data_IF_219900894164
#
_entry.id   IF_219900894164
#
_cell.length_a   1.000
_cell.length_b   1.000
_cell.length_c   1.000
_cell.angle_alpha   90.00
_cell.angle_beta   90.00
_cell.angle_gamma   90.00
#
_symmetry.space_group_name_H-M   'P 1'
#
loop_
_entity.id
_entity.type
_entity.pdbx_description
1 polymer ?
#
# COMPACT_ATOMS: atom_id res chain seq x y z
N UNK A 1 -23.09 19.20 -12.10
CA UNK A 1 -22.19 17.75 -11.47
C UNK A 1 -22.92 16.55 -12.22
N UNK A 2 -21.82 16.05 -13.06
CA UNK A 2 -22.54 15.05 -13.76
C UNK A 2 -21.93 13.61 -13.22
N UNK A 3 -22.94 13.07 -13.04
CA UNK A 3 -22.83 11.56 -12.14
C UNK A 3 -22.71 10.48 -12.82
N UNK A 4 -21.49 10.01 -13.88
CA UNK A 4 -21.69 8.93 -14.62
C UNK A 4 -21.82 7.65 -14.56
N UNK A 5 -22.66 7.32 -14.68
CA UNK A 5 -22.87 5.57 -14.65
C UNK A 5 -22.59 4.80 -15.89
N UNK A 6 -21.56 3.95 -15.47
CA UNK A 6 -20.72 3.37 -16.36
C UNK A 6 -21.62 1.64 -16.56
N UNK A 7 -21.68 1.63 -17.66
CA UNK A 7 -22.04 0.33 -17.74
C UNK A 7 -21.19 -1.02 -17.77
N UNK A 8 -21.21 -2.09 -16.83
CA UNK A 8 -20.34 -2.98 -16.14
C UNK A 8 -19.90 -3.88 -17.85
N UNK A 9 -18.77 -3.76 -18.55
CA UNK A 9 -18.23 -4.64 -19.85
C UNK A 9 -17.35 -5.44 -19.38
N UNK A 10 -17.48 -6.75 -19.87
CA UNK A 10 -16.32 -7.79 -19.72
C UNK A 10 -15.50 -7.66 -20.96
N UNK A 11 -14.50 -6.91 -20.77
CA UNK A 11 -13.25 -7.36 -21.39
C UNK A 11 -11.81 -7.80 -21.40
N UNK A 12 -11.18 -8.82 -21.82
CA UNK A 12 -9.81 -8.88 -21.23
C UNK A 12 -9.16 -8.15 -20.42
N UNK A 13 -8.32 -8.12 -19.71
CA UNK A 13 -7.39 -7.42 -19.30
C UNK A 13 -6.14 -7.36 -20.45
N UNK A 14 -5.90 -6.00 -20.79
CA UNK A 14 -4.55 -5.79 -21.75
C UNK A 14 -3.24 -5.97 -21.07
N UNK A 15 -2.50 -6.30 -21.63
CA UNK A 15 -0.97 -6.56 -21.39
C UNK A 15 0.28 -5.54 -21.66
N UNK A 16 0.68 -5.38 -20.42
CA UNK A 16 1.46 -4.51 -20.12
C UNK A 16 3.11 -4.52 -20.64
N UNK A 17 3.96 -3.83 -20.27
CA UNK A 17 5.17 -3.30 -20.95
C UNK A 17 6.21 -2.63 -19.60
N UNK A 18 5.39 -2.04 -18.82
CA UNK A 18 5.95 -1.43 -18.04
C UNK A 18 6.44 -2.34 -16.70
N UNK A 19 7.69 -2.34 -15.78
CA UNK A 19 7.88 -3.16 -14.52
C UNK A 19 7.91 -2.39 -13.27
N UNK A 20 6.63 -2.87 -13.00
CA UNK A 20 6.18 -1.98 -11.33
C UNK A 20 6.94 -2.71 -10.21
N UNK A 21 7.16 -1.79 -8.94
CA UNK A 21 7.43 -2.32 -8.14
C UNK A 21 6.68 -2.37 -7.02
N UNK A 22 6.55 -2.88 -5.67
CA UNK A 22 5.10 -3.06 -4.73
C UNK A 22 4.48 -1.99 -4.23
N UNK A 23 4.78 -1.07 -5.36
CA UNK A 23 4.45 0.56 -4.86
C UNK A 23 4.25 1.35 -3.26
N UNK A 24 5.52 0.69 -3.17
CA UNK A 24 6.78 1.45 -1.80
C UNK A 24 6.56 2.28 -1.91
N UNK A 25 6.11 3.24 -0.65
CA UNK A 25 6.62 4.54 -0.25
C UNK A 25 8.08 4.88 0.43
N UNK A 26 8.35 6.11 0.52
CA UNK A 26 9.64 6.71 1.68
C UNK A 26 8.86 7.60 2.00
N UNK A 27 9.16 8.55 3.08
CA UNK A 27 9.38 9.25 3.41
C UNK A 27 10.29 9.82 4.55
N UNK A 28 11.09 10.89 4.21
CA UNK A 28 11.97 11.67 5.61
C UNK A 28 11.23 12.27 6.66
N UNK A 29 11.40 12.50 7.84
CA UNK A 29 11.23 13.34 8.41
C UNK A 29 11.96 13.86 9.18
N UNK A 30 12.00 15.47 8.62
CA UNK A 30 13.69 15.91 8.08
C UNK A 30 14.12 16.61 9.91
N UNK A 31 12.30 16.85 10.43
CA UNK A 31 12.59 17.75 11.65
C UNK A 31 13.11 16.62 13.19
N UNK A 32 12.54 15.57 12.69
CA UNK A 32 13.20 14.20 13.90
C UNK A 32 14.42 13.39 13.74
N UNK A 33 14.94 13.84 12.07
CA UNK A 33 15.69 12.87 11.49
C UNK A 33 15.47 11.48 11.31
N UNK A 34 14.48 11.20 11.47
CA UNK A 34 13.54 9.69 11.15
C UNK A 34 12.80 9.57 9.65
N UNK A 35 13.21 8.65 9.32
CA UNK A 35 12.79 8.25 8.75
C UNK A 35 11.28 6.46 8.21
N UNK A 36 10.42 6.93 6.94
CA UNK A 36 9.23 6.02 7.20
C UNK A 36 9.38 5.25 5.99
N UNK A 37 9.06 4.08 6.07
CA UNK A 37 9.06 3.63 4.93
C UNK A 37 7.51 2.85 5.05
N UNK A 38 6.97 2.58 3.56
CA UNK A 38 5.53 1.97 3.76
C UNK A 38 5.74 0.83 2.49
N UNK A 39 5.11 -0.58 2.64
CA UNK A 39 4.84 -1.03 1.99
C UNK A 39 3.72 -1.69 1.51
N UNK A 40 2.84 -1.31 0.74
CA UNK A 40 1.20 -2.29 0.73
C UNK A 40 1.50 -3.73 0.30
N UNK A 41 0.70 -4.71 1.38
CA UNK A 41 0.30 -5.85 1.40
C UNK A 41 -0.55 -6.10 0.34
N UNK A 42 -0.47 -6.52 -1.08
CA UNK A 42 -1.39 -6.91 -2.15
C UNK A 42 -1.94 -8.12 -1.62
N UNK A 43 -3.61 -7.92 -1.46
CA UNK A 43 -4.49 -8.71 -1.41
C UNK A 43 -5.69 -8.89 -2.66
N UNK A 44 -5.67 -10.38 -2.91
CA UNK A 44 -6.79 -10.43 -4.11
C UNK A 44 -7.88 -9.90 -3.42
N UNK A 45 -8.92 -8.61 -4.20
CA UNK A 45 -10.09 -7.85 -3.91
C UNK A 45 -11.08 -9.21 -3.86
N UNK A 46 -11.86 -9.37 -2.91
CA UNK A 46 -12.83 -10.57 -2.41
C UNK A 46 -14.04 -9.88 -3.65
N UNK A 47 -14.72 -10.15 -2.82
CA UNK A 47 -16.20 -9.63 -2.98
C UNK A 47 -16.82 -8.09 -2.73
N UNK A 48 -15.65 -7.24 -3.07
CA UNK A 48 -15.54 -5.98 -2.59
C UNK A 48 -15.47 -5.51 -0.97
N UNK A 49 -15.15 -6.35 -0.23
CA UNK A 49 -14.70 -6.38 0.89
C UNK A 49 -13.38 -7.10 1.06
N UNK A 50 -12.48 -5.91 1.49
CA UNK A 50 -10.54 -6.69 1.75
C UNK A 50 -10.07 -5.76 2.94
N UNK A 51 -9.43 -6.25 4.02
CA UNK A 51 -8.26 -5.83 4.61
C UNK A 51 -7.44 -5.17 3.44
N UNK A 52 -7.27 -3.61 3.80
CA UNK A 52 -6.03 -3.10 2.79
C UNK A 52 -4.56 -2.76 4.76
N UNK A 53 -3.71 -3.72 3.89
CA UNK A 53 -2.48 -3.86 5.22
C UNK A 53 -1.44 -3.35 4.06
N UNK A 54 -0.38 -2.81 5.25
CA UNK A 54 0.87 -2.27 4.71
C UNK A 54 1.81 -2.07 5.79
N UNK A 55 3.00 -2.83 5.73
CA UNK A 55 3.97 -2.99 6.56
C UNK A 55 4.52 -1.60 6.33
N UNK A 56 4.88 -0.81 7.69
CA UNK A 56 4.99 0.16 7.53
C UNK A 56 6.25 0.37 8.72
N UNK A 57 7.49 0.66 8.24
CA UNK A 57 8.12 0.95 9.00
C UNK A 57 8.95 2.45 9.62
N UNK A 58 9.51 2.51 10.52
CA UNK A 58 9.98 4.15 10.88
C UNK A 58 11.34 3.28 11.83
N UNK A 59 12.26 4.54 11.63
CA UNK A 59 13.35 4.00 12.20
C UNK A 59 13.84 4.53 13.62
N UNK A 60 12.44 5.60 14.23
CA UNK A 60 12.37 5.69 15.20
C UNK A 60 11.74 5.19 16.26
N UNK A 61 11.32 3.92 15.70
CA UNK A 61 10.10 2.56 16.42
C UNK A 61 10.75 1.98 16.97
N UNK A 62 10.26 1.22 18.05
CA UNK A 62 10.61 0.04 18.98
C UNK A 62 10.79 -1.36 18.15
N UNK A 63 11.15 -2.68 18.80
CA UNK A 63 11.08 -4.00 18.69
C UNK A 63 9.51 -4.23 18.75
N UNK A 64 9.09 -4.86 17.51
CA UNK A 64 7.99 -5.81 17.84
C UNK A 64 7.97 -6.74 17.04
N UNK A 65 6.90 -7.89 16.93
CA UNK A 65 5.99 -8.81 16.04
C UNK A 65 6.70 -9.06 14.52
N UNK A 66 7.11 -7.82 14.08
CA UNK A 66 7.55 -7.30 12.66
C UNK A 66 9.15 -7.29 12.73
N UNK A 67 9.80 -7.55 13.90
CA UNK A 67 11.03 -6.34 14.04
C UNK A 67 11.09 -5.55 14.62
N UNK A 68 12.40 -5.07 14.35
CA UNK A 68 12.99 -3.28 14.77
C UNK A 68 12.29 -2.24 14.15
N UNK A 69 11.50 -1.21 14.33
CA UNK A 69 10.93 -0.31 13.24
C UNK A 69 9.85 -0.53 13.19
N UNK A 70 9.03 -1.95 12.50
CA UNK A 70 8.77 -2.54 11.45
C UNK A 70 7.10 -2.69 12.45
N UNK A 71 6.12 -2.10 12.06
CA UNK A 71 4.37 -2.53 12.27
C UNK A 71 3.31 -2.94 11.05
N UNK A 72 2.63 -3.50 11.43
CA UNK A 72 1.43 -4.17 10.51
C UNK A 72 0.83 -2.95 10.87
N UNK A 73 -0.12 -2.07 9.81
CA UNK A 73 -1.13 -1.09 9.81
C UNK A 73 -1.74 -1.17 8.62
N UNK A 74 -3.55 -1.06 8.91
CA UNK A 74 -4.59 -1.08 8.55
C UNK A 74 -4.92 0.16 7.66
N UNK A 75 -5.05 0.31 6.73
CA UNK A 75 -6.03 1.59 5.93
C UNK A 75 -7.32 2.55 6.74
#
# INVERSE_FOLDING_TARGET
>A
MSSKITTSHISLPKGGGAIQGMGETFAQHEFTGTFSFSLPIHLTPGRGCFPELQLAYSSGEGNGIFGLGFSLSSL
#
